data_IF_428924294505
#
_entry.id   IF_428924294505
#
_cell.length_a   1.000
_cell.length_b   1.000
_cell.length_c   1.000
_cell.angle_alpha   90.00
_cell.angle_beta   90.00
_cell.angle_gamma   90.00
#
_symmetry.space_group_name_H-M   'P 1'
#
loop_
_entity.id
_entity.type
_entity.pdbx_description
1 polymer ?
#
# COMPACT_ATOMS: atom_id res chain seq x y z
N UNK A 1 0.91 39.17 -50.65
CA UNK A 1 -0.39 38.95 -51.38
C UNK A 1 0.21 37.33 -51.87
N UNK A 2 -0.01 36.12 -50.92
CA UNK A 2 0.30 35.12 -51.36
C UNK A 2 -0.62 34.11 -52.35
N UNK A 3 -0.07 33.24 -52.87
CA UNK A 3 -0.67 31.83 -53.38
C UNK A 3 0.59 31.17 -53.57
N UNK A 4 0.87 29.86 -52.73
CA UNK A 4 1.54 28.60 -53.41
C UNK A 4 0.52 27.69 -53.10
N UNK A 5 0.48 26.59 -54.14
CA UNK A 5 -0.40 25.16 -53.79
C UNK A 5 -0.52 24.01 -52.91
N UNK A 6 -1.80 23.76 -53.01
CA UNK A 6 -1.63 22.22 -52.37
C UNK A 6 -1.13 21.11 -53.37
N UNK A 7 -0.39 20.43 -52.64
CA UNK A 7 0.11 19.26 -53.31
C UNK A 7 -0.25 18.46 -52.31
N UNK A 8 -1.68 17.35 -52.30
CA UNK A 8 -1.66 15.63 -51.43
C UNK A 8 -0.49 15.29 -52.33
N UNK A 9 -0.33 14.25 -51.19
CA UNK A 9 0.11 12.74 -51.61
C UNK A 9 1.02 12.33 -49.92
N UNK A 10 0.61 10.94 -49.28
CA UNK A 10 0.89 9.91 -49.63
C UNK A 10 0.38 8.97 -48.53
N UNK A 11 -1.24 8.18 -48.90
CA UNK A 11 -0.77 7.10 -47.44
C UNK A 11 -0.21 5.97 -47.92
N UNK A 12 0.60 5.57 -47.10
CA UNK A 12 1.20 4.06 -47.06
C UNK A 12 0.22 2.90 -46.01
N UNK A 13 -0.38 2.58 -46.42
CA UNK A 13 -0.58 1.09 -45.43
C UNK A 13 0.54 -0.02 -45.74
N UNK A 14 1.14 -0.64 -44.33
CA UNK A 14 1.89 -1.55 -44.57
C UNK A 14 0.98 -2.52 -43.24
N UNK A 15 0.13 -3.23 -43.70
CA UNK A 15 -0.16 -4.84 -43.14
C UNK A 15 0.54 -5.78 -43.63
N UNK A 16 1.72 -6.59 -42.90
CA UNK A 16 1.85 -7.61 -42.65
C UNK A 16 1.66 -8.38 -41.62
N UNK A 17 0.94 -9.39 -42.07
CA UNK A 17 0.65 -10.26 -40.82
C UNK A 17 1.65 -11.19 -41.03
N UNK A 18 2.19 -12.35 -40.18
CA UNK A 18 2.10 -13.83 -39.78
C UNK A 18 2.30 -14.33 -38.70
N UNK A 19 0.98 -15.45 -38.87
CA UNK A 19 1.47 -16.21 -37.34
C UNK A 19 2.69 -17.22 -36.96
N UNK A 20 2.59 -17.13 -36.09
CA UNK A 20 3.52 -18.71 -35.09
C UNK A 20 2.83 -18.90 -34.06
N UNK A 21 1.62 -19.70 -33.71
CA UNK A 21 1.45 -20.38 -32.53
C UNK A 21 3.07 -21.37 -32.30
N UNK A 22 3.16 -21.42 -30.72
CA UNK A 22 4.00 -22.37 -30.31
C UNK A 22 3.31 -22.93 -28.81
N UNK A 23 2.99 -23.51 -28.34
CA UNK A 23 3.14 -24.51 -27.04
C UNK A 23 3.33 -23.57 -25.69
N UNK A 24 2.36 -23.84 -24.92
CA UNK A 24 2.51 -24.17 -23.53
C UNK A 24 3.55 -25.49 -22.94
N UNK A 25 4.25 -25.71 -21.86
CA UNK A 25 4.49 -26.96 -21.51
C UNK A 25 3.35 -26.91 -19.99
N UNK A 26 2.59 -28.30 -20.07
CA UNK A 26 2.11 -28.76 -18.70
C UNK A 26 3.31 -29.48 -18.22
N UNK A 27 2.91 -29.02 -16.79
CA UNK A 27 3.96 -30.18 -15.46
C UNK A 27 4.91 -30.95 -15.78
N UNK A 28 5.93 -31.39 -14.59
CA UNK A 28 5.19 -32.77 -13.69
C UNK A 28 5.36 -32.03 -12.40
N UNK A 29 4.33 -32.83 -11.35
CA UNK A 29 4.90 -33.22 -10.00
C UNK A 29 5.22 -33.89 -9.51
N UNK A 30 6.41 -34.06 -8.64
CA UNK A 30 6.85 -34.89 -8.10
C UNK A 30 7.16 -34.53 -6.49
N UNK A 31 6.90 -35.85 -5.84
CA UNK A 31 6.67 -35.96 -4.67
C UNK A 31 7.80 -36.12 -3.66
N UNK A 32 7.97 -35.45 -2.38
CA UNK A 32 9.07 -36.37 -1.27
C UNK A 32 8.12 -35.68 -0.15
N UNK A 33 7.44 -37.20 -0.04
CA UNK A 33 6.90 -37.62 1.51
C UNK A 33 8.44 -38.21 2.34
N UNK A 34 8.55 -37.83 3.47
CA UNK A 34 9.05 -38.54 4.43
C UNK A 34 8.94 -38.19 5.45
N UNK A 35 8.11 -39.54 5.86
CA UNK A 35 7.52 -40.05 7.24
C UNK A 35 9.00 -41.14 7.79
N UNK A 36 9.08 -40.68 8.85
CA UNK A 36 10.28 -41.76 10.01
C UNK A 36 10.17 -41.13 11.06
N UNK A 37 10.20 -41.09 12.69
CA UNK A 37 9.29 -42.72 12.85
C UNK A 37 8.98 -41.88 14.62
N UNK A 38 8.18 -42.01 15.06
CA UNK A 38 7.91 -42.79 16.48
C UNK A 38 9.57 -43.48 16.96
N UNK A 39 9.67 -43.77 18.28
CA UNK A 39 9.28 -44.92 18.80
C UNK A 39 8.95 -44.77 20.41
N UNK A 40 7.75 -45.47 20.66
CA UNK A 40 7.34 -45.71 21.72
C UNK A 40 8.23 -46.16 22.99
N UNK A 41 8.28 -45.98 24.28
CA UNK A 41 9.02 -46.73 24.84
C UNK A 41 8.06 -46.47 26.22
N UNK A 42 7.36 -47.75 26.29
CA UNK A 42 6.84 -48.09 27.91
C UNK A 42 7.95 -48.37 28.95
N UNK A 43 8.11 -47.56 29.89
CA UNK A 43 8.87 -48.53 30.77
C UNK A 43 7.61 -47.96 32.07
N UNK A 44 7.71 -48.64 33.31
CA UNK A 44 6.83 -48.83 34.45
C UNK A 44 7.65 -47.65 35.45
N UNK A 45 6.49 -47.35 36.01
CA UNK A 45 6.68 -46.38 37.05
C UNK A 45 7.55 -46.98 38.35
N UNK A 46 7.86 -46.22 39.47
CA UNK A 46 7.62 -45.68 40.55
C UNK A 46 7.15 -44.25 40.78
N UNK A 47 6.09 -44.37 41.89
CA UNK A 47 6.01 -43.22 42.57
C UNK A 47 6.83 -42.07 42.91
N UNK A 48 6.96 -40.64 42.68
CA UNK A 48 6.95 -40.22 44.00
C UNK A 48 6.98 -38.56 43.38
N UNK A 49 5.78 -37.82 44.67
CA UNK A 49 4.98 -36.47 44.76
C UNK A 49 5.56 -35.14 44.46
N UNK A 50 5.72 -34.92 43.54
CA UNK A 50 6.29 -33.31 43.83
C UNK A 50 5.28 -32.30 43.01
N UNK A 51 4.42 -31.31 43.46
CA UNK A 51 3.83 -30.07 42.69
C UNK A 51 4.27 -29.65 41.38
N UNK A 52 3.21 -30.27 40.56
CA UNK A 52 3.48 -29.39 39.32
C UNK A 52 2.17 -28.11 39.61
N UNK A 53 2.76 -26.79 39.84
CA UNK A 53 2.37 -25.88 39.92
C UNK A 53 2.19 -25.75 38.27
N UNK A 54 0.64 -26.00 37.76
CA UNK A 54 0.40 -25.42 36.40
C UNK A 54 0.81 -23.89 36.14
N UNK A 55 1.70 -23.37 36.24
CA UNK A 55 2.24 -21.96 36.70
C UNK A 55 1.34 -21.39 35.07
N UNK A 56 -0.27 -20.68 35.14
CA UNK A 56 -0.58 -20.80 34.42
C UNK A 56 0.14 -19.48 33.97
N UNK A 57 0.48 -19.24 32.60
CA UNK A 57 1.43 -18.66 31.63
C UNK A 57 0.34 -16.83 32.11
N UNK A 58 1.88 -16.10 32.78
CA UNK A 58 1.76 -15.11 32.87
C UNK A 58 1.19 -14.00 32.07
N UNK A 59 0.06 -13.43 31.67
CA UNK A 59 -0.17 -12.75 30.52
C UNK A 59 1.47 -11.69 30.49
N UNK A 60 2.28 -11.68 29.67
CA UNK A 60 3.24 -11.07 29.35
C UNK A 60 2.54 -9.46 28.70
N UNK A 61 2.59 -8.52 29.60
CA UNK A 61 2.40 -7.62 29.18
C UNK A 61 3.28 -6.82 28.11
N UNK A 62 2.17 -7.04 26.76
CA UNK A 62 2.93 -6.96 25.48
C UNK A 62 2.61 -5.48 24.67
N UNK A 63 2.28 -4.46 26.07
CA UNK A 63 2.53 -2.63 25.51
C UNK A 63 3.22 -2.53 25.25
N UNK A 64 4.61 -2.87 25.80
CA UNK A 64 5.73 -2.18 25.48
C UNK A 64 6.24 -2.42 23.55
N UNK A 65 5.54 -3.52 23.60
CA UNK A 65 6.50 -3.72 22.10
C UNK A 65 5.52 -3.22 20.91
N UNK A 66 4.49 -1.86 21.71
CA UNK A 66 3.54 -1.90 20.10
C UNK A 66 3.53 -0.09 20.96
N UNK A 67 4.08 1.33 20.03
CA UNK A 67 3.55 2.35 20.40
C UNK A 67 2.03 2.38 20.59
N UNK A 68 1.12 2.37 19.99
CA UNK A 68 0.11 1.51 20.56
C UNK A 68 -0.91 0.56 20.40
N UNK A 69 -1.87 0.23 20.91
CA UNK A 69 -2.45 -1.30 21.34
C UNK A 69 -1.44 -2.43 22.02
N UNK A 70 -1.79 -3.57 21.41
CA UNK A 70 -1.01 -4.65 21.96
C UNK A 70 -0.17 -5.56 20.89
N UNK A 71 0.95 -6.06 21.26
CA UNK A 71 1.48 -6.77 20.52
C UNK A 71 0.78 -8.24 20.27
N UNK A 72 0.43 -9.02 19.32
CA UNK A 72 -0.15 -10.52 18.66
C UNK A 72 0.84 -11.55 19.64
N UNK A 73 0.50 -11.97 20.23
CA UNK A 73 0.41 -13.24 20.79
C UNK A 73 0.35 -14.58 19.89
N UNK A 74 1.62 -14.94 19.68
CA UNK A 74 3.23 -14.99 19.97
C UNK A 74 3.48 -13.84 19.06
N UNK A 75 4.40 -12.81 19.82
CA UNK A 75 5.20 -11.74 19.16
C UNK A 75 5.74 -11.87 17.89
N UNK A 76 5.04 -11.73 16.84
CA UNK A 76 5.72 -11.44 15.38
C UNK A 76 5.78 -10.10 15.11
N UNK A 77 7.40 -10.03 14.31
CA UNK A 77 8.17 -9.26 13.72
C UNK A 77 7.47 -9.24 12.39
N UNK A 78 7.80 -7.80 11.54
CA UNK A 78 7.18 -7.49 11.04
C UNK A 78 7.99 -6.56 10.10
N UNK A 79 8.13 -6.20 9.00
CA UNK A 79 8.53 -5.05 8.05
C UNK A 79 7.11 -4.24 7.43
N UNK A 80 6.60 -5.12 6.74
CA UNK A 80 5.12 -4.12 6.01
C UNK A 80 3.82 -4.68 7.08
N UNK A 81 2.78 -4.14 6.61
CA UNK A 81 1.38 -4.06 7.29
C UNK A 81 1.01 -5.72 6.86
N UNK A 82 1.38 -6.42 5.42
CA UNK A 82 0.90 -7.16 5.26
C UNK A 82 1.83 -8.83 5.43
N UNK A 83 3.08 -8.43 6.19
CA UNK A 83 3.52 -9.53 7.00
C UNK A 83 2.58 -9.83 8.40
N UNK A 84 1.73 -8.88 8.97
CA UNK A 84 0.60 -9.29 10.02
C UNK A 84 -0.27 -9.89 9.78
N UNK A 85 -0.61 -9.61 8.13
CA UNK A 85 -1.98 -9.95 7.94
C UNK A 85 -2.05 -11.09 6.77
N UNK A 86 -0.76 -11.97 6.54
CA UNK A 86 -0.27 -13.20 6.07
C UNK A 86 -1.82 -14.24 6.17
N UNK A 87 -2.40 -14.60 7.46
CA UNK A 87 -3.54 -15.78 7.84
C UNK A 87 -4.93 -14.88 7.33
N UNK A 88 -5.48 -15.13 6.50
CA UNK A 88 -6.49 -14.87 6.03
C UNK A 88 -8.08 -14.82 7.35
N UNK A 89 -7.96 -15.20 8.48
CA UNK A 89 -8.72 -14.67 9.10
C UNK A 89 -9.59 -13.48 9.68
N UNK A 90 -11.05 -13.53 9.14
CA UNK A 90 -11.46 -12.09 9.79
C UNK A 90 -11.23 -11.60 11.10
N UNK A 91 -10.34 -12.38 12.02
CA UNK A 91 -10.63 -11.51 13.20
C UNK A 91 -9.54 -11.13 13.57
N UNK A 92 -9.35 -9.48 14.12
CA UNK A 92 -8.55 -8.10 14.39
C UNK A 92 -7.58 -8.05 12.87
N UNK A 93 -7.83 -6.87 12.83
CA UNK A 93 -6.95 -6.24 11.43
C UNK A 93 -5.62 -5.87 12.14
N UNK A 94 -4.46 -6.06 11.97
CA UNK A 94 -3.07 -5.85 12.64
C UNK A 94 -2.45 -4.76 11.56
N UNK A 95 -1.29 -4.42 12.11
CA UNK A 95 -0.68 -3.53 11.62
C UNK A 95 0.71 -3.80 12.14
N UNK A 96 1.68 -3.31 11.59
CA UNK A 96 3.45 -3.62 11.52
C UNK A 96 3.59 -1.61 13.17
N UNK A 97 4.12 -2.14 13.59
CA UNK A 97 4.43 -0.83 14.61
C UNK A 97 5.54 -0.67 13.76
N UNK A 98 5.75 0.73 13.56
CA UNK A 98 6.83 1.50 12.64
C UNK A 98 8.20 1.40 13.45
N UNK A 99 8.32 1.92 14.60
CA UNK A 99 9.72 1.76 15.71
C UNK A 99 10.23 0.11 16.18
N UNK A 100 9.18 -0.40 16.60
CA UNK A 100 8.94 -1.70 17.31
C UNK A 100 9.43 -2.84 16.60
N UNK A 101 8.56 -2.73 15.44
CA UNK A 101 8.75 -3.60 14.24
C UNK A 101 8.38 -5.46 14.59
N UNK A 102 7.38 -4.73 15.36
CA UNK A 102 5.93 -6.00 15.41
C UNK A 102 4.86 -5.53 15.23
N UNK A 103 4.36 -7.21 14.64
CA UNK A 103 2.58 -6.88 14.77
C UNK A 103 1.69 -6.69 16.27
N UNK A 104 0.81 -5.54 16.18
CA UNK A 104 0.33 -4.92 16.83
C UNK A 104 -1.40 -4.92 16.37
N UNK A 105 -2.31 -4.47 17.80
CA UNK A 105 -3.78 -4.90 17.48
C UNK A 105 -4.01 -3.97 18.23
N UNK A 106 -5.60 -3.54 18.17
CA UNK A 106 -6.51 -3.16 19.16
C UNK A 106 -7.09 -4.47 20.01
N UNK A 107 -6.94 -3.74 21.21
CA UNK A 107 -8.50 -5.15 22.12
C UNK A 107 -9.55 -5.18 21.14
N UNK A 108 -9.54 -3.92 20.74
CA UNK A 108 -11.49 -3.77 20.36
C UNK A 108 -11.02 -3.39 18.90
N UNK A 109 -12.09 -3.63 18.11
CA UNK A 109 -11.65 -3.68 16.60
C UNK A 109 -11.82 -2.53 16.31
N UNK A 110 -10.91 -1.56 15.49
CA UNK A 110 -11.02 -0.40 15.01
C UNK A 110 -10.93 -0.19 13.56
N UNK A 111 -11.61 0.82 13.13
CA UNK A 111 -11.14 1.09 11.37
C UNK A 111 -9.60 1.53 11.83
N UNK A 112 -8.84 0.58 10.82
CA UNK A 112 -6.99 0.82 10.75
C UNK A 112 -7.38 1.75 9.49
N UNK A 113 -7.66 2.20 8.68
CA UNK A 113 -7.58 2.70 7.75
C UNK A 113 -7.84 4.30 7.19
N UNK A 114 -7.29 4.91 6.16
CA UNK A 114 -7.85 6.33 6.24
C UNK A 114 -8.98 6.38 5.39
N UNK A 115 -10.03 7.58 5.22
CA UNK A 115 -11.28 7.25 4.54
C UNK A 115 -11.70 6.84 3.13
N UNK A 116 -10.04 6.30 2.35
CA UNK A 116 -9.90 6.25 0.76
C UNK A 116 -9.87 4.54 1.17
N UNK A 117 -10.29 3.98 2.83
CA UNK A 117 -10.20 2.08 2.67
C UNK A 117 -8.83 1.58 2.39
N UNK A 118 -7.80 2.14 1.80
CA UNK A 118 -6.37 1.27 1.21
C UNK A 118 -5.31 2.09 2.04
N UNK A 119 -5.01 3.57 2.42
CA UNK A 119 -3.92 3.65 3.65
C UNK A 119 -3.95 3.31 4.65
N UNK A 120 -3.03 2.53 5.36
CA UNK A 120 -3.06 2.36 6.86
C UNK A 120 -2.80 3.39 7.61
N UNK A 121 -3.70 3.81 8.51
CA UNK A 121 -3.75 4.48 9.33
C UNK A 121 -2.28 4.95 10.07
N UNK A 122 -1.82 3.33 10.54
CA UNK A 122 -0.80 3.07 11.31
C UNK A 122 0.67 3.72 10.71
N UNK A 123 0.28 4.09 9.65
CA UNK A 123 1.88 4.06 8.95
C UNK A 123 1.71 5.36 8.63
N UNK A 124 0.74 6.52 9.16
CA UNK A 124 0.75 7.54 8.64
C UNK A 124 1.38 8.68 9.81
N UNK A 125 1.23 10.12 9.59
CA UNK A 125 1.75 11.06 10.80
C UNK A 125 0.77 11.05 11.38
N UNK A 126 0.72 11.58 13.05
CA UNK A 126 0.47 11.43 14.45
C UNK A 126 -0.50 12.93 14.07
N UNK A 127 -1.59 13.36 13.83
CA UNK A 127 -2.63 14.69 14.49
C UNK A 127 -1.77 15.34 16.11
N UNK A 128 -1.95 16.26 16.09
CA UNK A 128 -1.23 17.56 17.01
C UNK A 128 -2.77 17.42 17.46
N UNK A 129 -3.01 17.73 19.15
CA UNK A 129 -4.25 18.44 19.55
C UNK A 129 -5.01 17.20 19.17
N UNK A 130 -5.25 15.82 19.21
CA UNK A 130 -6.10 14.81 19.16
C UNK A 130 -6.83 14.40 20.49
N UNK A 131 -8.17 14.35 20.07
CA UNK A 131 -8.93 13.92 21.47
C UNK A 131 -9.75 12.21 21.20
N UNK A 132 -9.21 11.10 22.06
CA UNK A 132 -9.30 9.89 21.25
C UNK A 132 -10.98 9.69 21.25
N UNK A 133 -11.53 9.90 21.99
CA UNK A 133 -12.88 9.91 22.03
C UNK A 133 -13.44 10.78 20.44
N UNK A 134 -12.68 11.47 20.34
CA UNK A 134 -13.25 12.17 18.78
C UNK A 134 -12.62 11.61 17.62
N UNK A 135 -13.18 10.88 16.84
CA UNK A 135 -12.52 10.43 15.30
C UNK A 135 -11.90 11.61 14.57
N UNK A 136 -12.43 12.52 14.29
CA UNK A 136 -12.26 13.55 13.13
C UNK A 136 -11.03 14.74 13.87
N UNK A 137 -10.33 14.41 15.17
CA UNK A 137 -10.10 15.55 15.94
C UNK A 137 -8.64 15.63 15.95
N UNK A 138 -8.02 17.08 15.88
CA UNK A 138 -6.60 17.48 16.35
C UNK A 138 -6.70 18.19 14.36
N UNK A 139 -5.06 18.04 14.30
CA UNK A 139 -4.94 19.21 13.44
C UNK A 139 -3.57 17.95 12.36
N UNK A 140 -3.94 18.26 11.11
CA UNK A 140 -2.54 17.37 10.64
C UNK A 140 -1.15 18.08 10.04
N UNK A 141 -0.20 17.80 10.03
CA UNK A 141 1.10 18.57 9.79
C UNK A 141 1.16 18.63 8.38
N UNK A 142 0.53 17.63 7.75
CA UNK A 142 0.78 17.86 6.20
C UNK A 142 -0.33 18.59 5.31
N UNK A 143 -0.16 18.84 4.48
CA UNK A 143 -1.31 20.23 3.83
C UNK A 143 -2.30 19.27 3.26
N UNK A 144 -3.44 19.60 3.09
CA UNK A 144 -4.53 18.92 3.20
C UNK A 144 -5.09 17.34 3.46
N UNK A 145 -4.20 17.53 5.31
CA UNK A 145 -4.63 16.09 5.25
C UNK A 145 -5.63 16.72 6.17
N UNK A 146 -6.31 15.51 6.71
CA UNK A 146 -7.60 15.45 8.14
C UNK A 146 -6.78 14.55 8.64
N UNK A 147 -7.32 14.69 10.13
CA UNK A 147 -7.19 14.01 11.59
C UNK A 147 -8.22 12.93 11.16
N UNK A 148 -8.08 11.63 11.18
CA UNK A 148 -8.62 10.17 11.76
C UNK A 148 -8.48 9.90 12.73
N UNK A 149 -8.89 9.25 14.18
CA UNK A 149 -8.28 8.37 15.45
C UNK A 149 -6.93 9.37 15.43
N UNK A 150 -6.39 10.14 15.18
CA UNK A 150 -5.51 10.70 15.96
C UNK A 150 -4.42 10.76 14.28
N UNK A 151 -4.52 10.31 13.37
CA UNK A 151 -3.30 9.92 12.42
C UNK A 151 -4.03 11.16 11.08
N UNK A 152 -3.04 11.58 10.56
CA UNK A 152 -3.22 12.17 9.17
C UNK A 152 -3.71 11.14 8.60
N UNK A 153 -4.55 11.39 7.38
CA UNK A 153 -5.16 10.90 6.60
C UNK A 153 -5.20 12.04 5.26
N UNK A 154 -5.13 11.25 3.56
CA UNK A 154 -5.87 12.38 2.62
C UNK A 154 -6.77 12.55 3.06
N UNK A 155 -6.94 14.05 2.53
CA UNK A 155 -8.56 14.72 2.40
C UNK A 155 -9.48 13.72 1.54
N UNK A 156 -10.82 13.80 1.73
CA UNK A 156 -11.64 12.71 0.42
C UNK A 156 -11.41 13.14 -1.08
N UNK A 157 -11.75 12.04 -2.19
CA UNK A 157 -11.70 11.59 -3.08
C UNK A 157 -11.67 13.33 -4.47
N UNK A 158 -11.64 14.61 -3.52
CA UNK A 158 -11.82 15.54 -4.44
C UNK A 158 -10.25 16.37 -4.85
N UNK A 159 -10.09 16.73 -6.26
CA UNK A 159 -8.66 17.76 -6.14
C UNK A 159 -8.97 18.71 -5.04
N UNK A 160 -7.62 18.72 -4.57
CA UNK A 160 -7.44 19.16 -3.33
C UNK A 160 -6.18 20.46 -3.44
N UNK A 161 -7.21 21.52 -3.18
CA UNK A 161 -6.61 23.06 -3.51
C UNK A 161 -4.75 22.97 -2.57
N UNK A 162 -3.94 23.43 -3.26
CA UNK A 162 -2.52 23.83 -2.92
C UNK A 162 -1.52 22.79 -3.10
N UNK A 163 -0.82 22.13 -2.91
CA UNK A 163 0.47 20.62 -2.66
C UNK A 163 -0.28 19.53 -2.62
N UNK A 164 0.68 18.23 -3.47
CA UNK A 164 0.12 17.28 -3.25
C UNK A 164 0.14 16.99 -1.57
N UNK A 165 -0.43 15.76 -1.37
CA UNK A 165 -0.54 15.18 0.04
C UNK A 165 0.71 14.14 0.16
N UNK A 166 1.49 13.96 0.75
CA UNK A 166 2.41 12.57 0.71
C UNK A 166 1.72 11.53 1.89
N UNK A 167 1.59 10.41 1.37
CA UNK A 167 1.58 9.25 2.48
C UNK A 167 2.83 8.42 2.73
N UNK A 168 2.43 7.78 3.61
CA UNK A 168 3.43 6.44 3.97
C UNK A 168 3.35 5.19 2.89
N UNK A 169 1.96 5.34 2.83
CA UNK A 169 2.18 3.93 1.82
C UNK A 169 2.90 3.77 0.62
N UNK A 170 3.13 2.47 0.22
CA UNK A 170 4.96 2.10 -0.28
C UNK A 170 3.80 1.50 -1.84
N UNK A 171 4.59 2.10 -2.77
CA UNK A 171 4.40 1.86 -4.17
C UNK A 171 5.75 0.98 -4.99
N UNK A 172 5.36 0.93 -6.48
CA UNK A 172 6.06 0.42 -7.08
C UNK A 172 5.43 1.26 -8.73
N UNK A 173 6.15 1.41 -9.46
CA UNK A 173 5.87 2.22 -10.70
C UNK A 173 5.58 1.65 -11.62
N UNK A 174 5.37 -0.17 -12.04
CA UNK A 174 4.70 -0.52 -12.35
C UNK A 174 3.98 -1.84 -12.01
N UNK A 175 3.14 -1.07 -10.79
CA UNK A 175 1.72 -1.51 -10.52
C UNK A 175 0.69 -0.11 -10.79
N UNK A 176 -0.40 -0.60 -10.57
CA UNK A 176 -1.30 0.06 -11.09
C UNK A 176 -1.94 0.31 -9.60
N UNK A 177 -2.10 2.44 -9.33
CA UNK A 177 -2.80 2.64 -7.87
C UNK A 177 -4.16 2.09 -7.78
N UNK A 178 -4.65 2.14 -6.70
CA UNK A 178 -5.50 1.72 -5.97
C UNK A 178 -6.78 2.17 -6.53
N UNK A 179 -8.08 1.77 -6.88
CA UNK A 179 -8.94 2.14 -7.44
C UNK A 179 -9.63 3.37 -6.16
N UNK A 180 -9.76 3.18 -5.26
CA UNK A 180 -10.29 4.16 -4.30
C UNK A 180 -9.12 5.20 -4.04
N UNK A 181 -7.95 5.62 -4.73
CA UNK A 181 -7.22 6.39 -4.39
C UNK A 181 -7.50 7.70 -5.45
N UNK A 182 -8.23 8.20 -5.57
CA UNK A 182 -8.39 9.41 -6.74
C UNK A 182 -7.50 10.17 -6.28
N UNK A 183 -7.20 10.89 -7.75
CA UNK A 183 -6.06 11.58 -7.93
C UNK A 183 -4.44 11.15 -7.27
N UNK A 184 -4.41 9.63 -6.73
CA UNK A 184 -2.97 8.99 -6.32
C UNK A 184 -1.85 8.46 -7.86
N UNK A 185 -1.14 8.75 -7.25
CA UNK A 185 0.20 8.21 -8.41
C UNK A 185 1.47 7.98 -7.56
N UNK A 186 1.97 7.34 -8.32
CA UNK A 186 3.09 6.56 -7.03
C UNK A 186 4.54 7.50 -7.75
N UNK A 187 5.67 8.20 -6.84
CA UNK A 187 6.06 9.21 -6.52
C UNK A 187 7.29 8.02 -7.14
N UNK A 188 8.26 7.96 -8.46
CA UNK A 188 9.34 7.57 -8.69
C UNK A 188 10.28 7.67 -7.58
N UNK A 189 10.62 8.57 -7.39
CA UNK A 189 11.95 8.82 -6.36
C UNK A 189 11.71 7.90 -5.15
N UNK A 190 10.70 8.72 -4.32
CA UNK A 190 10.45 7.86 -3.03
C UNK A 190 9.25 6.48 -2.71
N UNK A 191 8.67 6.02 -3.62
CA UNK A 191 8.44 4.60 -4.17
C UNK A 191 7.04 4.73 -3.25
N UNK A 192 6.90 6.14 -2.61
CA UNK A 192 5.89 6.23 -2.10
C UNK A 192 4.32 7.01 -3.24
N UNK A 193 2.80 6.55 -2.57
CA UNK A 193 1.67 6.96 -3.11
C UNK A 193 1.70 8.29 -2.59
N UNK A 194 1.40 9.20 -3.30
CA UNK A 194 1.19 10.95 -3.24
C UNK A 194 -0.30 10.96 -3.83
N UNK A 195 -1.08 11.77 -3.28
CA UNK A 195 -2.01 12.55 -3.83
C UNK A 195 -2.25 13.60 -4.22
N UNK A 196 -2.74 13.80 -5.55
CA UNK A 196 -2.37 15.27 -6.35
C UNK A 196 -3.43 16.05 -5.91
N UNK A 197 -3.06 17.31 -6.12
CA UNK A 197 -3.75 18.28 -5.94
C UNK A 197 -3.85 19.43 -7.02
N UNK A 198 -4.29 20.53 -6.69
CA UNK A 198 -4.28 21.12 -8.04
C UNK A 198 -3.09 22.36 -8.74
N UNK A 199 -2.61 22.02 -7.29
CA UNK A 199 -0.76 22.55 -8.12
C UNK A 199 0.04 21.59 -7.67
N UNK A 200 1.24 21.70 -8.56
CA UNK A 200 2.47 21.26 -8.04
C UNK A 200 3.00 21.58 -7.06
N UNK A 201 4.55 21.32 -6.66
CA UNK A 201 5.42 21.65 -5.36
C UNK A 201 5.84 22.94 -5.86
N UNK A 202 5.85 23.39 -7.04
CA UNK A 202 6.23 24.94 -7.14
C UNK A 202 5.32 25.82 -7.62
N UNK A 203 4.16 25.36 -7.53
CA UNK A 203 2.98 26.02 -7.17
C UNK A 203 2.30 26.48 -8.72
N UNK A 204 2.75 25.84 -9.68
CA UNK A 204 2.44 25.56 -10.98
C UNK A 204 0.48 24.84 -11.38
N UNK A 205 -0.10 24.94 -11.83
CA UNK A 205 -0.88 23.88 -12.56
C UNK A 205 -0.64 22.64 -12.73
N UNK A 206 -1.12 21.69 -12.39
CA UNK A 206 -0.30 20.20 -12.73
C UNK A 206 -1.10 20.21 -14.03
N UNK A 207 -0.17 19.63 -15.14
CA UNK A 207 -0.09 19.76 -16.47
C UNK A 207 -0.54 17.93 -16.77
N UNK A 208 -1.95 17.72 -17.33
CA UNK A 208 -2.48 16.51 -17.82
C UNK A 208 -1.82 16.43 -19.33
N UNK A 209 -1.44 15.17 -19.58
CA UNK A 209 -0.35 14.56 -20.78
C UNK A 209 -1.81 14.20 -21.55
N UNK A 210 -1.56 14.27 -22.75
CA UNK A 210 -2.74 13.44 -24.23
C UNK A 210 -2.33 12.14 -24.08
N UNK A 211 -1.76 11.21 -23.04
CA UNK A 211 -2.03 9.98 -22.88
C UNK A 211 -2.28 8.91 -21.88
N UNK A 212 -3.02 7.76 -21.92
CA UNK A 212 -3.83 7.37 -20.76
C UNK A 212 -2.57 6.52 -20.60
N UNK A 213 -2.41 5.54 -19.34
CA UNK A 213 -1.64 4.83 -18.60
C UNK A 213 -2.14 3.52 -17.60
N UNK A 214 -1.57 3.00 -17.95
CA UNK A 214 -1.87 1.83 -16.78
C UNK A 214 -0.70 1.48 -15.42
N UNK A 215 0.24 2.09 -15.67
CA UNK A 215 1.44 2.26 -14.69
C UNK A 215 2.31 3.52 -14.99
N UNK A 216 2.94 3.60 -13.91
CA UNK A 216 3.72 4.89 -14.16
C UNK A 216 4.66 4.65 -15.51
N UNK A 217 5.35 3.23 -15.54
CA UNK A 217 6.43 2.70 -16.69
C UNK A 217 5.77 3.52 -17.85
N UNK A 218 4.44 3.48 -18.45
CA UNK A 218 3.86 4.00 -19.69
C UNK A 218 4.00 5.29 -19.67
N UNK A 219 4.11 6.13 -18.99
CA UNK A 219 4.16 7.75 -19.14
C UNK A 219 5.95 8.05 -19.05
N UNK A 220 6.53 7.05 -19.59
CA UNK A 220 8.08 7.46 -19.41
C UNK A 220 8.81 7.16 -20.69
N UNK A 221 8.27 6.56 -22.25
CA UNK A 221 8.65 6.20 -23.15
C UNK A 221 8.89 7.21 -23.83
N UNK A 222 8.23 8.18 -24.24
CA UNK A 222 8.31 9.24 -25.29
C UNK A 222 8.92 10.83 -24.86
N UNK A 223 8.67 10.83 -23.37
CA UNK A 223 8.33 12.30 -22.61
C UNK A 223 9.48 12.53 -21.41
N UNK A 224 10.42 11.52 -21.31
CA UNK A 224 10.97 11.90 -20.09
C UNK A 224 10.56 11.22 -18.92
N UNK A 225 11.71 10.77 -18.19
CA UNK A 225 11.41 9.81 -16.87
C UNK A 225 10.50 10.31 -15.72
N UNK A 226 10.27 11.84 -15.82
CA UNK A 226 9.62 12.44 -14.79
C UNK A 226 8.28 12.60 -15.23
N UNK A 227 7.42 11.58 -15.66
CA UNK A 227 5.99 11.98 -15.57
C UNK A 227 5.33 10.66 -14.88
N UNK A 228 4.31 11.06 -14.12
CA UNK A 228 3.51 9.57 -13.60
C UNK A 228 1.69 9.32 -14.14
N UNK A 229 1.80 8.52 -13.81
CA UNK A 229 0.79 7.43 -14.08
C UNK A 229 -0.12 8.13 -12.60
N UNK A 230 -1.36 8.69 -12.81
CA UNK A 230 -2.13 9.44 -11.95
C UNK A 230 -3.57 8.70 -11.73
N UNK A 231 -4.63 8.05 -11.03
CA UNK A 231 -5.94 7.71 -10.78
C UNK A 231 -6.97 9.13 -11.10
N UNK A 232 -7.63 8.99 -12.20
CA UNK A 232 -8.52 10.48 -12.23
C UNK A 232 -9.83 9.49 -11.50
N UNK A 233 -10.09 8.19 -11.90
CA UNK A 233 -11.20 7.81 -11.46
C UNK A 233 -11.48 6.67 -10.96
N UNK A 234 -12.07 5.85 -10.65
CA UNK A 234 -12.22 4.42 -10.50
C UNK A 234 -11.40 3.53 -11.81
N UNK A 235 -12.33 3.90 -12.54
CA UNK A 235 -11.68 2.88 -13.76
C UNK A 235 -10.34 3.74 -14.72
N UNK A 236 -10.24 5.13 -14.39
CA UNK A 236 -9.24 5.65 -15.33
C UNK A 236 -8.02 6.49 -14.88
N UNK A 237 -6.89 6.29 -15.60
CA UNK A 237 -5.69 6.49 -15.41
C UNK A 237 -4.87 7.72 -16.32
N UNK A 238 -4.44 8.11 -16.07
CA UNK A 238 -3.94 9.09 -16.89
C UNK A 238 -2.34 9.84 -16.88
N UNK A 239 -1.60 10.08 -17.65
CA UNK A 239 -0.36 10.64 -17.38
C UNK A 239 -0.48 11.83 -17.45
N UNK A 240 0.20 12.15 -16.14
CA UNK A 240 0.57 14.04 -15.81
C UNK A 240 1.92 14.24 -16.02
N UNK A 241 3.06 15.47 -15.79
CA UNK A 241 3.73 15.41 -15.64
C UNK A 241 4.38 15.51 -14.13
N UNK A 242 5.05 15.11 -13.92
CA UNK A 242 5.60 14.79 -12.06
C UNK A 242 5.25 16.07 -11.66
N UNK A 243 4.55 16.58 -10.73
CA UNK A 243 4.29 17.60 -10.11
C UNK A 243 5.81 18.15 -9.32
N UNK A 244 6.71 17.37 -9.01
CA UNK A 244 7.79 17.77 -8.23
C UNK A 244 8.62 18.59 -9.14
N UNK A 245 8.46 18.64 -10.87
CA UNK A 245 9.29 18.93 -11.58
C UNK A 245 8.43 20.58 -12.30
#
# INVERSE_FOLDING_TARGET
MSTIPFEESKSTSVQESTDHFKTLPTIPSTVKIAATGFPNNTISSPFSSSHSTVTRPVPVATDDLCIQGISVLPPEKCETLDDCNLRGGKTTQRWCDPVNKSCCRFEKEHELFCPDGNIPLMNEPFCKNFEPEKIWSGTCSLPNGICKHGHCCPSNNTLLPGTAYKTNQDCVTNAPIHKNQTFGYCDPETGKVFIMSEMSFHNQKNKKLNSFCFTGRDCGQSFGMDNVCMRVSNVTLQCYINPKV
#
